data_IF_387779632164
#
_entry.id   IF_387779632164
#
_cell.length_a   1.000
_cell.length_b   1.000
_cell.length_c   1.000
_cell.angle_alpha   90.00
_cell.angle_beta   90.00
_cell.angle_gamma   90.00
#
_symmetry.space_group_name_H-M   'P 1'
#
loop_
_entity.id
_entity.type
_entity.pdbx_description
1 polymer ?
#
# COMPACT_ATOMS: atom_id res chain seq x y z
N UNK A 1 7.19 17.71 -8.00
CA UNK A 1 7.52 16.92 -6.53
C UNK A 1 9.05 17.12 -6.16
N UNK A 2 9.77 17.49 -5.67
CA UNK A 2 10.75 17.47 -5.00
C UNK A 2 11.48 15.93 -4.52
N UNK A 3 12.74 15.93 -4.63
CA UNK A 3 13.54 14.57 -3.85
C UNK A 3 13.45 14.33 -2.43
N UNK A 4 13.40 15.74 -2.08
CA UNK A 4 13.11 15.25 -0.47
C UNK A 4 11.97 15.60 0.14
N UNK A 5 10.72 16.03 -0.87
CA UNK A 5 9.40 15.57 -0.58
C UNK A 5 9.07 14.23 -0.66
N UNK A 6 9.22 13.71 -1.94
CA UNK A 6 9.07 12.12 -2.07
C UNK A 6 9.84 11.35 -0.79
N UNK A 7 11.06 11.67 -0.78
CA UNK A 7 11.69 10.87 0.35
C UNK A 7 11.19 10.95 1.97
N UNK A 8 10.19 12.18 2.04
CA UNK A 8 9.58 12.32 3.88
C UNK A 8 8.02 11.43 3.16
N UNK A 9 7.47 11.96 2.10
CA UNK A 9 6.21 10.81 1.98
C UNK A 9 6.55 9.25 1.52
N UNK A 10 7.66 9.00 1.44
CA UNK A 10 7.87 7.40 1.41
C UNK A 10 8.22 7.48 2.71
N UNK A 11 8.93 7.89 4.01
CA UNK A 11 9.14 7.81 5.14
C UNK A 11 7.48 7.49 6.06
N UNK A 12 6.71 8.42 5.64
CA UNK A 12 5.84 8.68 6.14
C UNK A 12 4.33 7.87 5.69
N UNK A 13 4.51 7.43 4.80
CA UNK A 13 3.98 6.33 3.87
C UNK A 13 4.11 4.64 4.53
N UNK A 14 5.36 5.04 4.73
CA UNK A 14 6.08 3.52 5.39
C UNK A 14 4.95 2.99 7.02
N UNK A 15 5.68 4.05 7.56
CA UNK A 15 4.71 4.63 9.13
C UNK A 15 3.45 4.57 8.75
N UNK A 16 2.59 4.61 7.67
CA UNK A 16 1.11 4.39 7.70
C UNK A 16 0.81 3.31 7.68
N UNK A 17 1.70 2.56 6.44
CA UNK A 17 1.65 0.58 6.13
C UNK A 17 2.11 0.20 6.76
N UNK A 18 2.61 0.00 8.03
CA UNK A 18 3.07 -0.67 9.26
C UNK A 18 2.80 -0.33 10.32
N UNK A 19 1.49 0.80 10.54
CA UNK A 19 0.31 0.71 11.55
C UNK A 19 -0.89 -0.05 11.09
N UNK A 20 -1.16 0.23 9.51
CA UNK A 20 -2.26 -0.71 8.77
C UNK A 20 -2.03 -2.14 9.34
N UNK A 21 -0.88 -2.68 8.60
CA UNK A 21 -0.52 -3.97 8.22
C UNK A 21 -0.08 -4.48 9.60
N UNK A 22 0.00 -4.15 10.38
CA UNK A 22 0.43 -4.19 11.90
C UNK A 22 -1.29 -4.37 12.64
N UNK A 23 -2.24 -3.43 12.32
CA UNK A 23 -3.25 -3.87 12.73
C UNK A 23 -4.04 -4.98 12.20
N UNK A 24 -4.20 -4.95 10.90
CA UNK A 24 -4.59 -6.62 9.89
C UNK A 24 -4.28 -7.72 10.58
N UNK A 25 -2.80 -8.24 11.06
CA UNK A 25 -2.20 -8.82 11.08
C UNK A 25 -2.74 -9.36 12.36
N UNK A 26 -2.65 -8.42 13.57
CA UNK A 26 -2.87 -8.71 14.86
C UNK A 26 -4.32 -8.41 15.25
N UNK A 27 -4.94 -7.73 14.30
CA UNK A 27 -6.43 -7.79 15.04
C UNK A 27 -7.32 -7.90 13.42
N UNK A 28 -7.32 -9.00 12.93
CA UNK A 28 -8.11 -9.20 11.76
C UNK A 28 -9.79 -9.35 11.50
N UNK A 29 -10.13 -9.45 13.15
CA UNK A 29 -11.85 -9.39 12.96
C UNK A 29 -12.08 -8.29 13.16
N UNK A 30 -11.24 -7.06 14.06
CA UNK A 30 -11.99 -5.61 14.44
C UNK A 30 -11.92 -5.14 12.81
N UNK A 31 -10.36 -5.38 11.41
CA UNK A 31 -10.90 -4.24 10.48
C UNK A 31 -11.14 -5.26 9.36
N UNK A 32 -11.84 -6.91 9.33
CA UNK A 32 -11.79 -7.53 8.47
C UNK A 32 -13.53 -6.87 8.06
N UNK A 33 -14.58 -6.81 8.96
CA UNK A 33 -15.94 -6.25 8.70
C UNK A 33 -15.69 -5.25 7.77
N UNK A 34 -14.86 -4.13 7.99
CA UNK A 34 -14.52 -2.66 7.81
C UNK A 34 -14.20 -2.51 6.08
N UNK A 35 -13.51 -3.61 5.83
CA UNK A 35 -12.69 -3.98 4.75
C UNK A 35 -14.02 -4.89 3.90
N UNK A 36 -15.29 -5.30 4.03
CA UNK A 36 -15.77 -6.80 3.68
C UNK A 36 -15.38 -7.82 3.77
N UNK A 37 -13.98 -7.91 4.39
CA UNK A 37 -12.94 -9.49 4.40
C UNK A 37 -13.81 -10.08 5.05
N UNK A 38 -14.96 -10.64 4.78
CA UNK A 38 -15.14 -11.90 5.19
C UNK A 38 -14.44 -13.12 5.77
N UNK A 39 -13.31 -13.05 5.38
CA UNK A 39 -12.45 -13.93 5.27
C UNK A 39 -10.90 -13.57 5.87
N UNK A 40 -10.63 -13.99 7.38
CA UNK A 40 -9.55 -13.88 8.65
C UNK A 40 -8.23 -13.70 7.79
N UNK A 41 -8.58 -14.83 6.93
CA UNK A 41 -7.07 -15.27 6.37
C UNK A 41 -6.76 -14.12 5.16
N UNK A 42 -7.47 -13.79 4.27
CA UNK A 42 -7.07 -12.67 3.17
C UNK A 42 -7.15 -11.23 3.98
N UNK A 43 -7.42 -11.26 4.85
CA UNK A 43 -6.85 -9.90 5.80
C UNK A 43 -5.45 -9.62 6.22
N UNK A 44 -5.05 -11.34 7.33
CA UNK A 44 -3.87 -11.53 7.34
C UNK A 44 -2.85 -11.22 6.37
N UNK A 45 -3.25 -11.97 5.30
CA UNK A 45 -2.11 -12.27 4.16
C UNK A 45 -1.69 -10.99 3.60
N UNK A 46 -2.58 -9.75 3.30
CA UNK A 46 -2.82 -8.81 2.84
C UNK A 46 -1.51 -7.80 3.63
N UNK A 47 -1.90 -7.82 5.31
CA UNK A 47 -1.20 -7.29 6.25
C UNK A 47 0.45 -7.64 6.45
N UNK A 48 0.49 -8.76 6.40
CA UNK A 48 1.50 -9.77 6.02
C UNK A 48 2.48 -9.18 4.46
N UNK A 49 1.92 -8.92 3.92
CA UNK A 49 2.53 -7.97 2.63
C UNK A 49 2.85 -7.22 2.80
N UNK A 50 1.96 -6.13 3.37
CA UNK A 50 2.31 -4.79 3.87
C UNK A 50 3.77 -4.61 4.63
N UNK A 51 3.36 -5.41 5.61
CA UNK A 51 4.71 -5.55 6.73
C UNK A 51 6.34 -5.86 6.31
N UNK A 52 5.75 -7.04 4.92
CA UNK A 52 7.32 -7.49 4.37
C UNK A 52 7.62 -6.22 3.60
N UNK A 53 7.02 -4.98 3.14
CA UNK A 53 7.72 -4.06 2.22
C UNK A 53 7.74 -2.72 3.29
N UNK A 54 7.74 -2.93 4.59
CA UNK A 54 8.01 -1.40 5.92
C UNK A 54 9.55 -1.60 5.31
N UNK A 55 10.25 -2.53 5.66
CA UNK A 55 11.97 -2.42 6.09
C UNK A 55 12.40 -1.54 4.99
N UNK A 56 11.97 -2.23 3.59
CA UNK A 56 12.00 -1.77 2.16
C UNK A 56 11.79 -0.14 2.05
N UNK A 57 10.71 -0.08 2.49
CA UNK A 57 10.26 1.49 2.35
C UNK A 57 11.09 2.59 3.27
N UNK A 58 11.01 1.74 4.79
CA UNK A 58 11.96 2.96 5.90
C UNK A 58 13.52 2.98 5.34
N UNK A 59 14.14 1.84 5.12
CA UNK A 59 15.59 2.04 4.77
C UNK A 59 16.55 1.15 3.63
N UNK A 60 15.17 0.80 2.85
CA UNK A 60 15.77 0.53 1.41
C UNK A 60 16.76 1.54 0.49
N UNK A 61 17.56 0.78 -0.17
CA UNK A 61 17.86 2.12 -1.11
C UNK A 61 18.45 1.00 -2.09
N UNK A 62 18.12 1.77 -3.62
CA UNK A 62 16.99 2.57 -3.56
C UNK A 62 15.84 2.58 -3.26
N UNK A 63 14.80 3.34 -3.10
CA UNK A 63 13.69 3.05 -2.29
C UNK A 63 12.91 2.96 -3.28
N UNK A 64 12.84 3.36 -4.52
CA UNK A 64 11.49 2.94 -5.90
C UNK A 64 11.12 1.81 -6.20
N UNK A 65 11.86 0.79 -5.74
CA UNK A 65 11.42 -0.76 -6.42
C UNK A 65 10.04 -1.18 -5.02
N UNK A 66 10.42 -0.37 -3.78
CA UNK A 66 9.91 -0.79 -2.58
C UNK A 66 8.04 -0.66 -3.24
N UNK A 67 8.59 1.05 -3.48
CA UNK A 67 7.42 1.84 -3.74
C UNK A 67 6.51 1.47 -4.79
N UNK A 68 7.06 0.94 -5.86
CA UNK A 68 6.20 0.28 -6.99
C UNK A 68 5.44 -0.97 -6.59
N UNK A 69 6.34 -1.88 -6.04
CA UNK A 69 5.49 -3.33 -5.23
C UNK A 69 4.40 -2.94 -4.66
N UNK A 70 4.82 -1.81 -3.43
CA UNK A 70 3.29 -1.27 -2.99
C UNK A 70 2.24 -0.68 -3.65
N UNK A 71 2.60 -0.06 -4.88
CA UNK A 71 1.52 0.06 -5.72
C UNK A 71 0.83 -1.00 -6.45
N UNK A 72 1.29 -1.94 -6.89
CA UNK A 72 1.16 -2.82 -7.03
C UNK A 72 -0.10 -3.86 -5.96
N UNK A 73 0.76 -4.21 -4.97
CA UNK A 73 -0.05 -4.67 -3.73
C UNK A 73 -1.05 -3.89 -3.21
N UNK A 74 -1.53 -2.62 -3.78
CA UNK A 74 -2.51 -1.74 -3.55
C UNK A 74 -3.69 -2.38 -4.50
N UNK A 75 -3.26 -2.38 -5.58
CA UNK A 75 -4.39 -2.65 -6.97
C UNK A 75 -4.38 -3.89 -6.65
N UNK A 76 -4.09 -5.36 -6.07
CA UNK A 76 -4.15 -6.25 -6.07
C UNK A 76 -5.35 -6.33 -4.66
N UNK A 77 -4.88 -5.75 -3.91
CA UNK A 77 -5.84 -6.11 -2.74
C UNK A 77 -6.92 -5.51 -3.15
N UNK A 78 -7.16 -4.22 -4.07
CA UNK A 78 -8.57 -3.70 -4.58
C UNK A 78 -9.36 -4.56 -5.37
N UNK A 79 -8.76 -5.43 -6.12
CA UNK A 79 -9.26 -6.23 -7.29
C UNK A 79 -9.47 -7.40 -5.98
N UNK A 80 -8.89 -8.15 -5.27
CA UNK A 80 -9.22 -9.23 -4.01
C UNK A 80 -10.73 -8.37 -3.38
N UNK A 81 -11.04 -6.97 -2.58
CA UNK A 81 -12.05 -6.59 -1.87
C UNK A 81 -13.14 -6.69 -2.88
N UNK A 82 -13.22 -5.79 -3.84
CA UNK A 82 -14.04 -5.75 -4.85
C UNK A 82 -14.70 -7.23 -5.10
N UNK A 83 -13.97 -8.30 -5.68
CA UNK A 83 -14.07 -9.67 -6.11
C UNK A 83 -14.96 -10.25 -5.02
N UNK A 84 -14.45 -10.46 -3.84
CA UNK A 84 -15.62 -10.95 -2.99
C UNK A 84 -16.24 -10.36 -2.26
N UNK A 85 -17.07 -9.01 -2.97
CA UNK A 85 -17.89 -8.29 -2.16
C UNK A 85 -19.32 -9.03 -2.97
N UNK A 86 -20.39 -9.54 -2.21
CA UNK A 86 -21.75 -10.02 -2.70
C UNK A 86 -22.88 -9.56 -2.10
N UNK A 87 -22.97 -8.78 -1.49
CA UNK A 87 -24.43 -8.10 -0.81
C UNK A 87 -23.70 -6.65 -1.46
N UNK A 88 -25.20 -5.83 -1.28
CA UNK A 88 -24.78 -4.17 -1.82
C UNK A 88 -24.08 -3.29 -0.61
N UNK A 89 -23.75 -3.86 0.75
CA UNK A 89 -23.37 -2.88 1.68
C UNK A 89 -21.61 -3.17 1.67
N UNK A 90 -21.13 -5.08 1.20
CA UNK A 90 -20.26 -5.16 0.61
C UNK A 90 -19.62 -4.42 -0.20
N UNK A 91 -20.15 -4.59 -1.15
CA UNK A 91 -19.95 -3.19 -2.60
C UNK A 91 -19.40 -2.28 -2.55
N UNK A 92 -20.04 -1.75 -1.75
CA UNK A 92 -20.36 -0.03 -0.86
C UNK A 92 -18.81 -0.01 -0.32
N UNK A 93 -18.85 -0.51 0.78
CA UNK A 93 -17.50 -0.62 1.83
C UNK A 93 -16.28 -1.23 0.47
N UNK A 94 -16.66 -2.34 -0.23
CA UNK A 94 -15.19 -2.47 -1.29
C UNK A 94 -14.64 -0.95 -2.20
N UNK A 95 -15.74 -0.84 -2.68
CA UNK A 95 -15.54 0.67 -3.46
C UNK A 95 -14.61 1.80 -2.68
N UNK A 96 -15.00 1.83 -1.48
CA UNK A 96 -14.62 2.72 -0.82
C UNK A 96 -12.82 2.38 -0.61
N UNK A 97 -13.03 1.19 -0.29
CA UNK A 97 -11.74 0.61 0.05
C UNK A 97 -10.93 0.90 -1.25
N UNK A 98 -11.46 0.60 -2.12
CA UNK A 98 -10.82 0.48 -3.71
C UNK A 98 -10.38 1.98 -4.49
N UNK A 99 -11.06 3.23 -3.75
CA UNK A 99 -10.36 4.35 -3.68
C UNK A 99 -9.51 4.91 -3.41
N UNK A 100 -9.70 4.05 -2.00
CA UNK A 100 -8.78 4.90 -0.87
C UNK A 100 -7.63 3.72 -1.66
N UNK A 101 -7.55 2.53 -1.78
CA UNK A 101 -6.06 2.17 -2.67
C UNK A 101 -5.87 2.89 -3.92
N UNK A 102 -6.94 3.40 -5.07
CA UNK A 102 -6.32 3.88 -6.03
C UNK A 102 -5.74 5.07 -5.60
N UNK A 103 -6.10 6.02 -4.95
CA UNK A 103 -5.10 7.38 -4.42
C UNK A 103 -3.79 6.97 -4.02
N UNK A 104 -3.84 5.99 -3.28
CA UNK A 104 -2.84 5.68 -2.12
C UNK A 104 -1.93 5.13 -3.43
N UNK A 105 -1.66 4.55 -4.54
CA UNK A 105 -1.21 3.56 -5.68
C UNK A 105 -0.87 4.94 -6.71
N UNK A 106 -1.45 5.64 -6.93
CA UNK A 106 -1.40 7.05 -7.57
C UNK A 106 -0.17 7.94 -7.26
N UNK A 107 0.06 7.89 -5.26
CA UNK A 107 0.90 8.49 -4.50
C UNK A 107 2.35 7.79 -4.85
N UNK A 108 1.95 6.66 -4.41
CA UNK A 108 3.17 5.49 -4.52
C UNK A 108 3.86 5.22 -6.27
N UNK A 109 3.11 5.82 -7.10
CA UNK A 109 3.60 5.53 -8.34
C UNK A 109 4.36 7.17 -8.72
N UNK A 110 3.65 7.89 -7.97
CA UNK A 110 4.23 9.53 -8.14
C UNK A 110 5.86 9.25 -7.62
N UNK A 111 5.90 8.70 -6.41
CA UNK A 111 7.19 8.64 -5.38
C UNK A 111 7.93 7.77 -6.24
N UNK A 112 8.03 6.59 -6.88
CA UNK A 112 8.40 5.73 -7.66
C UNK A 112 9.08 6.17 -8.65
N UNK A 113 8.54 7.13 -9.36
CA UNK A 113 9.08 7.43 -10.52
C UNK A 113 9.93 8.76 -10.27
N UNK A 114 10.01 9.70 -9.03
CA UNK A 114 10.81 10.87 -8.69
C UNK A 114 11.84 10.41 -7.95
N UNK A 115 11.80 9.03 -7.24
CA UNK A 115 12.79 8.30 -6.77
C UNK A 115 13.80 7.63 -7.79
N UNK A 116 13.02 7.35 -8.75
CA UNK A 116 14.12 6.64 -9.90
C UNK A 116 14.56 7.55 -10.98
N UNK A 117 13.97 8.84 -11.17
CA UNK A 117 14.72 9.40 -12.05
C UNK A 117 16.33 10.10 -10.94
N UNK A 118 15.90 10.26 -9.56
CA UNK A 118 16.64 10.85 -9.09
C UNK A 118 18.38 9.93 -8.99
N UNK A 119 17.99 8.77 -9.04
CA UNK A 119 19.45 8.19 -8.90
C UNK A 119 19.42 7.37 -10.41
N UNK A 120 18.74 7.96 -11.92
CA UNK A 120 19.32 7.76 -12.84
C UNK A 120 20.30 8.80 -13.16
N UNK A 121 19.61 9.92 -12.55
CA UNK A 121 20.55 11.73 -13.08
C UNK A 121 21.96 11.23 -11.79
N UNK A 122 22.40 10.42 -10.63
CA UNK A 122 23.43 10.10 -10.17
C UNK A 122 24.33 9.19 -10.85
N UNK A 123 24.32 8.55 -11.53
CA UNK A 123 24.84 7.55 -12.69
C UNK A 123 25.36 8.27 -13.48
N UNK A 124 24.71 9.44 -14.06
CA UNK A 124 24.75 9.90 -15.24
C UNK A 124 26.14 11.10 -14.85
N UNK A 125 26.46 11.19 -13.82
CA UNK A 125 27.48 12.44 -13.48
C UNK A 125 28.67 11.68 -12.88
#
# INVERSE_FOLDING_TARGET
MSVSTARRMASTIGLITAGIGGVLVVSPTTFGPLMSLADPRGARLIGAVDLALVPGLLAGRPRWPWMAARAIGNVLTAAYCLGRAHDAEAVARARVVALVLAMATVADTVAALALRSDVRCAESN
#
